data_IF_835717182207
#
_entry.id   IF_835717182207
#
_cell.length_a   1.000
_cell.length_b   1.000
_cell.length_c   1.000
_cell.angle_alpha   90.00
_cell.angle_beta   90.00
_cell.angle_gamma   90.00
#
_symmetry.space_group_name_H-M   'P 1'
#
loop_
_entity.id
_entity.type
_entity.pdbx_description
1 polymer ?
#
# COMPACT_ATOMS: atom_id res chain seq x y z
N UNK A 1 -3.90 -39.68 22.13
CA UNK A 1 -5.65 -39.68 21.81
C UNK A 1 -6.24 -38.28 22.82
N UNK A 2 -5.84 -37.37 22.02
CA UNK A 2 -6.31 -35.96 23.07
C UNK A 2 -7.55 -35.20 22.06
N UNK A 3 -8.01 -35.31 23.10
CA UNK A 3 -10.00 -35.26 21.81
C UNK A 3 -10.34 -33.74 21.62
N UNK A 4 -9.78 -33.34 20.23
CA UNK A 4 -10.74 -32.34 19.81
C UNK A 4 -11.92 -31.79 19.84
N UNK A 5 -12.36 -31.16 20.50
CA UNK A 5 -13.77 -30.67 20.63
C UNK A 5 -13.48 -28.89 20.29
N UNK A 6 -13.99 -28.85 18.92
CA UNK A 6 -14.20 -27.78 18.46
C UNK A 6 -15.37 -27.59 17.88
N UNK A 7 -16.31 -27.14 18.95
CA UNK A 7 -17.44 -27.09 18.74
C UNK A 7 -18.03 -26.59 17.22
N UNK A 8 -19.24 -27.07 16.72
CA UNK A 8 -19.57 -26.48 15.37
C UNK A 8 -19.93 -25.16 15.94
N UNK A 9 -20.36 -23.65 15.18
CA UNK A 9 -21.01 -23.10 14.70
C UNK A 9 -21.05 -22.68 13.52
N UNK A 10 -22.74 -23.47 12.74
CA UNK A 10 -23.24 -23.09 11.21
C UNK A 10 -22.21 -22.78 9.66
N UNK A 11 -22.28 -23.79 9.43
CA UNK A 11 -21.65 -23.64 7.90
C UNK A 11 -21.39 -25.06 7.04
N UNK A 12 -22.03 -25.89 6.44
CA UNK A 12 -21.04 -26.99 6.02
C UNK A 12 -19.95 -26.94 4.58
N UNK A 13 -18.61 -26.50 5.50
CA UNK A 13 -17.82 -26.31 4.60
C UNK A 13 -16.64 -28.06 4.82
N UNK A 14 -16.91 -28.99 4.03
CA UNK A 14 -16.34 -29.82 3.97
C UNK A 14 -14.90 -29.75 4.04
N UNK A 15 -14.46 -30.01 5.04
CA UNK A 15 -12.69 -30.02 5.25
C UNK A 15 -12.11 -31.47 4.39
N UNK A 16 -11.61 -30.55 3.54
CA UNK A 16 -10.22 -31.77 2.11
C UNK A 16 -9.27 -32.34 2.58
N UNK A 17 -8.98 -30.60 2.99
CA UNK A 17 -7.30 -30.69 2.99
C UNK A 17 -6.31 -29.80 4.38
N UNK A 18 -5.16 -30.33 4.58
CA UNK A 18 -4.55 -29.29 5.34
C UNK A 18 -4.68 -27.68 5.15
N UNK A 19 -4.94 -27.50 3.72
CA UNK A 19 -4.36 -26.56 3.40
C UNK A 19 -6.03 -25.36 3.61
N UNK A 20 -7.26 -26.25 3.74
CA UNK A 20 -8.47 -25.52 4.04
C UNK A 20 -8.46 -24.83 5.17
N UNK A 21 -7.57 -26.01 6.42
CA UNK A 21 -7.65 -25.60 7.84
C UNK A 21 -6.67 -24.24 8.17
N UNK A 22 -5.57 -24.70 7.09
CA UNK A 22 -4.70 -23.49 7.19
C UNK A 22 -5.75 -21.81 6.64
N UNK A 23 -6.07 -22.30 5.91
CA UNK A 23 -7.06 -20.87 5.01
C UNK A 23 -8.30 -20.56 6.13
N UNK A 24 -8.59 -21.30 6.64
CA UNK A 24 -9.95 -21.12 7.74
C UNK A 24 -8.93 -20.06 8.65
N UNK A 25 -7.90 -20.27 9.34
CA UNK A 25 -7.51 -19.75 10.04
C UNK A 25 -6.77 -18.02 9.71
N UNK A 26 -6.24 -17.80 8.54
CA UNK A 26 -6.10 -16.52 7.76
C UNK A 26 -7.61 -15.67 7.70
N UNK A 27 -8.44 -16.24 7.13
CA UNK A 27 -9.77 -15.94 6.65
C UNK A 27 -10.35 -15.23 8.21
N UNK A 28 -10.20 -16.06 9.05
CA UNK A 28 -10.88 -15.99 10.95
C UNK A 28 -10.13 -14.79 11.04
N UNK A 29 -8.91 -14.58 10.80
CA UNK A 29 -7.93 -13.77 11.39
C UNK A 29 -8.49 -12.15 11.01
N UNK A 30 -8.42 -11.90 9.92
CA UNK A 30 -9.11 -10.94 8.85
C UNK A 30 -10.30 -10.37 9.76
N UNK A 31 -11.26 -11.27 9.60
CA UNK A 31 -12.89 -12.16 10.21
C UNK A 31 -13.01 -11.20 11.50
N UNK A 32 -12.03 -11.91 12.34
CA UNK A 32 -11.93 -11.40 13.66
C UNK A 32 -11.52 -9.97 13.88
N UNK A 33 -10.58 -9.39 13.20
CA UNK A 33 -10.07 -8.14 13.18
C UNK A 33 -11.08 -7.14 12.48
N UNK A 34 -12.01 -7.56 11.88
CA UNK A 34 -13.25 -6.77 11.38
C UNK A 34 -14.31 -6.83 12.73
N UNK A 35 -14.37 -7.44 13.74
CA UNK A 35 -14.86 -7.12 14.65
C UNK A 35 -14.29 -6.22 15.72
N UNK A 36 -13.10 -5.77 15.97
CA UNK A 36 -12.87 -4.38 16.84
C UNK A 36 -12.23 -3.40 15.59
N UNK A 37 -12.94 -2.67 15.74
CA UNK A 37 -12.87 -1.32 14.50
C UNK A 37 -11.68 -0.71 15.25
N UNK A 38 -11.04 -0.61 16.58
CA UNK A 38 -10.12 0.16 16.81
C UNK A 38 -8.78 -0.44 16.35
N UNK A 39 -8.39 -1.76 16.47
CA UNK A 39 -8.02 -2.66 16.19
C UNK A 39 -7.60 -2.97 14.51
N UNK A 40 -8.45 -3.26 13.90
CA UNK A 40 -8.85 -2.74 12.59
C UNK A 40 -7.87 -1.84 11.62
N UNK A 41 -8.02 -0.32 12.55
CA UNK A 41 -7.71 0.63 11.96
C UNK A 41 -5.87 0.72 12.68
N UNK A 42 -5.93 -0.06 13.74
CA UNK A 42 -4.24 0.49 14.41
C UNK A 42 -3.52 -0.98 13.31
N UNK A 43 -4.16 -2.10 12.58
CA UNK A 43 -3.41 -2.96 11.99
C UNK A 43 -2.90 -2.88 10.58
N UNK A 44 -4.73 -1.95 9.92
CA UNK A 44 -4.12 -1.40 8.50
C UNK A 44 -4.29 -0.16 8.26
N UNK A 45 -4.24 1.08 9.15
CA UNK A 45 -4.09 2.16 9.23
C UNK A 45 -4.93 2.62 8.47
N UNK A 46 -6.21 2.15 8.52
CA UNK A 46 -7.43 2.14 7.74
C UNK A 46 -8.51 2.15 8.24
N UNK A 47 -10.04 2.68 8.07
CA UNK A 47 -11.15 2.61 9.15
C UNK A 47 -11.67 1.08 8.50
N UNK A 48 -12.84 0.23 8.72
CA UNK A 48 -12.98 -1.11 8.05
C UNK A 48 -14.07 -0.02 6.13
N UNK A 49 -14.80 1.20 6.81
CA UNK A 49 -15.46 1.40 5.44
C UNK A 49 -14.52 1.90 4.18
N UNK A 50 -13.25 2.47 4.42
CA UNK A 50 -12.51 2.87 4.08
C UNK A 50 -11.95 1.49 2.89
N UNK A 51 -11.89 0.36 3.91
CA UNK A 51 -11.01 -1.13 3.75
C UNK A 51 -12.11 -1.46 2.47
N UNK A 52 -13.19 -1.61 2.60
CA UNK A 52 -14.41 -1.85 1.84
C UNK A 52 -14.23 -1.14 0.59
N UNK A 53 -14.54 0.00 1.01
CA UNK A 53 -14.40 1.08 -0.49
C UNK A 53 -13.15 1.23 -1.18
N UNK A 54 -11.83 0.33 -0.83
CA UNK A 54 -10.27 0.68 -1.55
C UNK A 54 -10.81 -1.10 -2.39
N UNK A 55 -11.56 -2.06 -1.22
CA UNK A 55 -11.77 -3.21 -1.93
C UNK A 55 -12.61 -3.49 -2.94
N UNK A 56 -13.34 -2.36 -2.63
CA UNK A 56 -14.78 -2.19 -4.38
C UNK A 56 -13.94 -1.13 -5.68
N UNK A 57 -12.86 -0.58 -5.26
CA UNK A 57 -11.97 -0.06 -6.37
C UNK A 57 -11.35 -1.05 -6.98
N UNK A 58 -10.34 -1.28 -6.17
CA UNK A 58 -9.40 -2.37 -6.47
C UNK A 58 -9.79 -3.65 -6.94
N UNK A 59 -10.70 -4.81 -6.11
CA UNK A 59 -11.19 -6.27 -6.11
C UNK A 59 -10.85 -6.23 -7.49
N UNK A 60 -11.78 -5.27 -8.77
CA UNK A 60 -11.69 -6.11 -10.24
C UNK A 60 -10.23 -6.48 -10.16
N UNK A 61 -9.67 -5.86 -10.09
CA UNK A 61 -7.77 -6.01 -10.69
C UNK A 61 -6.80 -6.25 -10.08
N UNK A 62 -7.25 -7.29 -8.76
CA UNK A 62 -6.27 -8.26 -8.34
C UNK A 62 -7.18 -9.31 -7.91
N UNK A 63 -8.23 -9.48 -8.21
CA UNK A 63 -9.05 -10.85 -8.26
C UNK A 63 -8.16 -11.80 -9.45
N UNK A 64 -8.24 -12.83 -8.99
CA UNK A 64 -7.31 -14.45 -9.43
C UNK A 64 -8.98 -15.36 -9.98
N UNK A 65 -8.38 -15.79 -11.33
CA UNK A 65 -9.79 -16.87 -12.05
C UNK A 65 -9.01 -18.21 -11.05
N UNK A 66 -10.69 -18.73 -10.77
CA UNK A 66 -10.51 -20.13 -10.17
C UNK A 66 -10.29 -20.48 -10.93
N UNK A 67 -9.45 -21.68 -10.64
CA UNK A 67 -9.09 -23.14 -11.68
C UNK A 67 -9.40 -24.16 -11.19
N UNK A 68 -9.39 -25.17 -11.61
CA UNK A 68 -9.52 -26.45 -11.37
C UNK A 68 -8.46 -27.22 -10.32
N UNK A 69 -7.36 -26.52 -10.47
CA UNK A 69 -6.19 -27.56 -9.92
C UNK A 69 -5.77 -26.34 -8.78
N UNK A 70 -6.06 -25.20 -8.57
CA UNK A 70 -5.65 -24.52 -7.58
C UNK A 70 -7.09 -23.32 -6.63
N UNK A 71 -7.20 -23.80 -5.50
CA UNK A 71 -7.91 -22.53 -5.29
C UNK A 71 -7.05 -21.13 -5.14
N UNK A 72 -7.47 -19.54 -5.58
CA UNK A 72 -6.79 -18.84 -5.06
C UNK A 72 -7.38 -17.92 -4.16
N UNK A 73 -6.27 -17.02 -3.87
CA UNK A 73 -6.02 -16.20 -2.29
C UNK A 73 -7.09 -14.86 -3.11
N UNK A 74 -7.97 -15.08 -2.05
CA UNK A 74 -9.42 -13.86 -2.83
C UNK A 74 -8.97 -12.63 -2.76
N UNK A 75 -9.35 -11.17 -3.32
CA UNK A 75 -8.91 -9.92 -3.77
C UNK A 75 -8.91 -9.21 -1.92
N UNK A 76 -9.83 -9.68 -1.23
CA UNK A 76 -9.93 -8.97 0.03
C UNK A 76 -8.36 -9.41 1.13
N UNK A 77 -8.53 -10.73 0.94
CA UNK A 77 -7.11 -11.57 1.34
C UNK A 77 -5.50 -11.04 0.60
N UNK A 78 -5.63 -10.79 -0.15
CA UNK A 78 -4.90 -10.05 -1.21
C UNK A 78 -4.35 -8.67 -0.85
N UNK A 79 -5.39 -7.77 -0.82
CA UNK A 79 -5.29 -6.66 -0.27
C UNK A 79 -5.51 -6.15 1.07
N UNK A 80 -5.30 -7.30 2.18
CA UNK A 80 -4.84 -6.98 3.49
C UNK A 80 -3.38 -7.43 3.58
N UNK A 81 -2.67 -8.38 2.57
CA UNK A 81 -1.55 -8.56 2.67
C UNK A 81 -0.69 -7.77 2.02
N UNK A 82 -1.23 -6.48 1.23
CA UNK A 82 -0.59 -5.49 0.73
C UNK A 82 -0.49 -4.72 1.82
N UNK A 83 -1.73 -4.18 2.13
CA UNK A 83 -2.05 -3.03 2.99
C UNK A 83 -0.96 -3.43 4.76
N UNK A 84 -0.78 -4.52 5.11
CA UNK A 84 0.34 -4.84 6.50
C UNK A 84 1.32 -4.66 5.97
N UNK A 85 2.22 -5.33 4.78
CA UNK A 85 3.22 -4.54 4.41
C UNK A 85 3.39 -2.79 4.37
N UNK A 86 2.45 -2.35 4.04
CA UNK A 86 2.55 -0.90 3.07
C UNK A 86 2.37 0.11 5.07
N UNK A 87 1.38 -0.83 5.68
CA UNK A 87 1.45 0.31 7.19
C UNK A 87 2.39 -0.07 8.26
N UNK A 88 3.31 -1.36 7.80
CA UNK A 88 3.71 -1.58 8.68
C UNK A 88 5.46 -1.54 8.15
N UNK A 89 5.79 -1.48 7.02
CA UNK A 89 7.32 -1.84 6.80
C UNK A 89 7.90 -2.96 7.23
N UNK A 90 6.86 -4.15 7.22
CA UNK A 90 7.41 -5.33 7.84
C UNK A 90 8.35 -6.24 6.93
N UNK A 91 8.96 -6.95 7.06
CA UNK A 91 9.31 -8.45 6.12
C UNK A 91 8.26 -9.46 5.40
N UNK A 92 9.09 -9.27 4.02
CA UNK A 92 7.79 -10.17 3.31
C UNK A 92 7.76 -12.16 3.97
N UNK A 93 9.23 -12.08 4.79
CA UNK A 93 8.84 -13.34 5.74
C UNK A 93 8.31 -13.20 6.65
N UNK A 94 7.95 -12.15 7.08
CA UNK A 94 6.92 -11.84 8.35
C UNK A 94 5.71 -12.41 8.37
N UNK A 95 5.11 -11.39 7.18
CA UNK A 95 3.84 -11.33 6.36
C UNK A 95 3.38 -12.81 5.62
N UNK A 96 4.67 -13.49 5.26
CA UNK A 96 4.26 -14.74 4.50
C UNK A 96 3.75 -15.77 5.99
N UNK A 97 4.96 -15.74 7.03
CA UNK A 97 4.21 -16.28 7.94
C UNK A 97 3.63 -16.04 8.63
N UNK A 98 2.39 -14.88 8.64
CA UNK A 98 1.46 -14.50 9.26
C UNK A 98 0.27 -15.25 8.38
N UNK A 99 0.35 -14.51 7.11
CA UNK A 99 -0.83 -15.00 6.17
C UNK A 99 -0.88 -16.43 5.94
N UNK A 100 0.38 -17.07 6.33
CA UNK A 100 0.31 -18.64 5.85
C UNK A 100 0.76 -18.86 4.19
N UNK A 101 1.10 -17.84 3.55
CA UNK A 101 1.67 -17.84 2.13
C UNK A 101 2.89 -18.04 2.07
N UNK A 102 3.39 -17.65 0.86
CA UNK A 102 4.86 -18.24 0.68
C UNK A 102 5.50 -17.08 0.35
N UNK A 103 6.35 -16.77 0.72
CA UNK A 103 7.58 -15.44 0.57
C UNK A 103 7.34 -14.76 -1.11
N UNK A 104 7.36 -15.43 -1.36
CA UNK A 104 7.54 -15.03 -3.34
C UNK A 104 6.25 -14.48 -3.62
N UNK A 105 5.39 -15.44 -3.44
CA UNK A 105 3.52 -15.11 -2.93
C UNK A 105 3.18 -13.70 -2.42
N UNK A 106 3.74 -13.30 -1.19
CA UNK A 106 3.84 -12.34 -0.76
C UNK A 106 4.50 -10.98 -1.47
N UNK A 107 5.48 -11.21 -1.86
CA UNK A 107 6.00 -10.25 -2.73
C UNK A 107 5.28 -9.76 -4.35
N UNK A 108 4.51 -10.42 -5.05
CA UNK A 108 3.87 -10.91 -5.70
C UNK A 108 2.92 -9.92 -5.58
N UNK A 109 2.09 -10.29 -4.36
CA UNK A 109 1.00 -9.69 -4.17
C UNK A 109 1.30 -8.54 -3.91
N UNK A 110 2.34 -8.28 -3.00
CA UNK A 110 2.64 -6.66 -2.66
C UNK A 110 2.81 -5.67 -4.59
N UNK A 111 3.52 -6.29 -5.02
CA UNK A 111 4.02 -5.47 -6.28
C UNK A 111 2.51 -5.72 -7.26
N UNK A 112 1.54 -6.56 -7.81
CA UNK A 112 0.28 -6.51 -8.22
C UNK A 112 -0.52 -5.58 -7.74
N UNK A 113 -1.09 -5.47 -6.24
CA UNK A 113 -1.71 -4.79 -6.13
C UNK A 113 -1.23 -3.38 -5.82
N UNK A 114 -0.02 -2.99 -5.27
CA UNK A 114 0.38 -1.16 -5.30
C UNK A 114 0.02 -1.28 -6.48
N UNK A 115 0.83 -1.55 -7.87
CA UNK A 115 0.36 -1.61 -9.36
C UNK A 115 -1.26 -0.67 -9.39
N UNK A 116 -2.38 -1.88 -8.96
CA UNK A 116 -3.58 -2.09 -9.10
C UNK A 116 -4.02 -0.98 -8.57
N UNK A 117 -3.90 -0.44 -6.99
CA UNK A 117 -3.90 0.73 -5.93
C UNK A 117 -3.70 1.72 -7.56
N UNK A 118 -2.46 2.29 -7.39
CA UNK A 118 -1.97 3.26 -8.00
C UNK A 118 -3.14 3.47 -9.61
N UNK A 119 -3.27 2.52 -9.96
CA UNK A 119 -4.04 2.99 -11.96
C UNK A 119 -5.57 3.16 -11.24
N UNK A 120 -5.76 2.83 -10.31
CA UNK A 120 -7.23 2.75 -10.18
C UNK A 120 -7.45 4.25 -9.24
N UNK A 121 -6.80 4.70 -8.61
CA UNK A 121 -6.48 5.83 -7.58
C UNK A 121 -6.26 7.11 -8.15
N UNK A 122 -4.93 6.54 -8.80
CA UNK A 122 -4.45 8.11 -8.84
C UNK A 122 -5.02 9.08 -9.65
N UNK A 123 -5.86 9.23 -10.77
CA UNK A 123 -6.56 9.93 -11.48
C UNK A 123 -8.31 10.66 -10.82
N UNK A 124 -8.69 9.98 -10.26
CA UNK A 124 -9.37 10.80 -8.64
C UNK A 124 -8.98 11.29 -7.63
N UNK A 125 -7.37 11.16 -7.10
CA UNK A 125 -7.10 11.51 -5.88
C UNK A 125 -5.99 12.74 -6.45
N UNK A 126 -5.11 11.85 -7.28
CA UNK A 126 -4.61 13.08 -7.73
C UNK A 126 -4.59 13.52 -9.22
N UNK A 127 -5.45 14.32 -9.62
CA UNK A 127 -5.67 14.85 -10.79
C UNK A 127 -4.68 15.95 -11.52
N UNK A 128 -4.26 15.79 -12.52
CA UNK A 128 -3.58 17.00 -13.15
C UNK A 128 -4.12 18.44 -12.41
N UNK A 129 -3.91 19.39 -11.48
CA UNK A 129 -4.52 20.51 -11.32
C UNK A 129 -5.16 21.61 -12.53
N UNK A 130 -5.91 21.82 -12.13
CA UNK A 130 -6.43 23.36 -13.41
C UNK A 130 -6.26 24.70 -12.79
N UNK A 131 -6.41 25.25 -13.54
CA UNK A 131 -6.25 26.97 -12.97
C UNK A 131 -6.89 27.30 -11.45
N UNK A 132 -8.04 26.76 -11.76
CA UNK A 132 -9.26 27.16 -10.39
C UNK A 132 -8.22 26.07 -8.98
N UNK A 133 -8.02 25.46 -9.26
CA UNK A 133 -7.29 24.16 -8.10
C UNK A 133 -5.81 25.16 -7.92
N UNK A 134 -5.32 25.34 -8.78
CA UNK A 134 -3.84 26.61 -8.41
C UNK A 134 -4.65 27.75 -7.61
N UNK A 135 -5.80 28.54 -7.58
CA UNK A 135 -6.13 29.64 -7.09
C UNK A 135 -6.71 29.51 -5.37
N UNK A 136 -7.40 28.32 -5.74
CA UNK A 136 -7.93 27.44 -4.48
C UNK A 136 -6.98 26.90 -3.55
N UNK A 137 -5.70 26.62 -3.88
CA UNK A 137 -4.41 26.17 -3.11
C UNK A 137 -4.19 27.01 -2.46
N UNK A 138 -3.90 28.80 -3.44
CA UNK A 138 -3.18 29.95 -3.30
C UNK A 138 -4.22 30.68 -1.79
N UNK A 139 -5.52 30.43 -1.77
CA UNK A 139 -6.46 30.96 -1.20
C UNK A 139 -6.43 29.87 0.16
N UNK A 140 -5.98 28.90 0.66
CA UNK A 140 -6.23 27.89 1.32
C UNK A 140 -5.09 27.82 2.25
N UNK A 141 -3.46 28.35 1.69
CA UNK A 141 -2.99 28.72 2.10
C UNK A 141 -2.77 30.06 2.59
N UNK A 142 -3.39 31.20 1.98
CA UNK A 142 -3.61 32.29 3.01
C UNK A 142 -4.35 32.27 3.99
N UNK A 143 -5.41 31.36 4.27
CA UNK A 143 -6.49 31.34 5.27
C UNK A 143 -6.37 30.54 6.21
N UNK A 144 -5.15 29.39 5.67
CA UNK A 144 -5.20 28.37 6.79
C UNK A 144 -3.32 28.78 7.61
N UNK A 145 -2.50 29.50 6.73
CA UNK A 145 -0.97 29.68 7.23
C UNK A 145 -0.47 31.03 6.90
N UNK A 146 -1.55 32.06 6.74
CA UNK A 146 -1.09 33.10 6.22
C UNK A 146 0.35 33.57 5.31
N UNK A 147 0.25 32.59 4.47
CA UNK A 147 1.61 32.41 3.13
C UNK A 147 0.70 33.15 1.67
N UNK A 148 0.77 33.94 1.31
CA UNK A 148 0.29 34.38 0.06
C UNK A 148 0.48 33.74 -1.37
N UNK A 149 -0.51 33.69 -1.88
CA UNK A 149 0.21 33.12 -3.33
C UNK A 149 0.95 31.53 -3.36
N UNK A 150 0.90 30.80 -2.54
CA UNK A 150 1.21 29.28 -2.61
C UNK A 150 0.62 28.33 -2.94
N UNK A 151 1.06 27.93 -3.74
CA UNK A 151 0.36 26.76 -4.23
C UNK A 151 0.59 25.41 -3.99
N UNK A 152 1.43 25.32 -3.34
CA UNK A 152 2.10 24.00 -2.54
C UNK A 152 3.34 24.14 -1.83
N UNK A 153 3.56 23.38 -1.00
CA UNK A 153 4.79 23.15 -0.47
C UNK A 153 5.38 21.61 -0.94
N UNK A 154 6.85 21.83 -1.27
CA UNK A 154 7.86 20.65 -2.11
C UNK A 154 8.91 20.03 -1.30
N UNK A 155 8.90 18.96 -0.69
CA UNK A 155 9.68 18.11 -0.16
C UNK A 155 10.30 17.21 -0.62
N UNK A 156 11.86 17.03 -0.65
CA UNK A 156 12.55 15.46 -1.17
C UNK A 156 12.49 14.60 -0.11
N UNK A 157 12.79 12.99 -0.45
CA UNK A 157 13.16 12.20 0.24
C UNK A 157 13.53 11.27 -0.47
N UNK A 158 15.19 10.79 0.18
CA UNK A 158 15.72 9.33 -0.24
C UNK A 158 15.22 8.72 0.42
N UNK A 159 15.06 7.45 -0.54
CA UNK A 159 14.51 6.10 0.05
C UNK A 159 16.12 5.25 -0.18
N UNK A 160 16.35 4.64 0.62
CA UNK A 160 17.40 3.96 0.39
C UNK A 160 17.07 2.57 -0.14
N UNK A 161 18.10 2.23 -1.45
CA UNK A 161 18.24 1.12 -1.94
C UNK A 161 19.51 0.25 -2.26
N UNK A 162 18.99 -1.05 -2.03
CA UNK A 162 20.04 -1.76 -3.18
C UNK A 162 20.62 -1.15 -4.20
N UNK A 163 22.21 -1.50 -4.01
CA UNK A 163 22.75 -0.97 -5.59
C UNK A 163 22.51 -1.29 -6.35
N UNK A 164 22.01 -1.24 -7.66
CA UNK A 164 21.53 -1.68 -8.66
C UNK A 164 22.79 -1.76 -9.20
N UNK A 165 22.83 -3.26 -9.68
CA UNK A 165 24.02 -3.53 -10.59
C UNK A 165 24.36 -2.81 -12.02
N UNK A 166 25.83 -2.81 -11.90
CA UNK A 166 26.38 -2.04 -12.50
C UNK A 166 26.20 -0.21 -12.69
N UNK A 167 25.17 0.50 -11.64
CA UNK A 167 25.00 1.55 -11.73
C UNK A 167 25.97 2.47 -11.81
N UNK A 168 27.44 2.10 -10.74
CA UNK A 168 28.51 3.02 -10.63
C UNK A 168 27.89 3.85 -8.78
N UNK A 169 28.21 5.15 -9.14
CA UNK A 169 27.64 6.30 -8.28
C UNK A 169 26.43 6.70 -8.51
N UNK A 170 25.70 6.40 -9.38
CA UNK A 170 24.19 7.15 -10.27
C UNK A 170 23.54 7.61 -8.86
N UNK A 171 23.14 6.40 -8.14
CA UNK A 171 22.31 6.17 -6.58
C UNK A 171 23.07 6.71 -5.78
N UNK A 172 24.34 6.59 -5.58
CA UNK A 172 24.85 6.96 -4.04
C UNK A 172 25.18 8.80 -4.21
N UNK A 173 23.94 9.09 -2.92
CA UNK A 173 23.97 10.17 -2.33
C UNK A 173 25.29 10.71 -1.58
N UNK A 174 25.08 11.89 -1.04
CA UNK A 174 25.87 12.41 -0.02
C UNK A 174 26.26 11.57 1.44
N UNK A 175 25.21 11.39 1.62
CA UNK A 175 24.77 10.51 3.02
C UNK A 175 25.27 9.36 2.93
N UNK A 176 26.31 9.01 1.99
CA UNK A 176 26.89 7.66 1.82
C UNK A 176 26.22 6.40 1.45
N UNK A 177 25.13 6.22 0.91
CA UNK A 177 23.71 5.44 0.72
C UNK A 177 23.38 5.44 -0.59
N UNK A 178 22.88 4.23 -1.42
CA UNK A 178 22.23 4.26 -2.44
C UNK A 178 21.21 4.59 -2.64
N UNK A 179 20.32 5.06 -3.32
CA UNK A 179 18.55 5.88 -2.92
C UNK A 179 18.21 6.59 -4.35
N UNK A 180 16.97 6.43 -4.36
CA UNK A 180 16.07 6.84 -5.40
C UNK A 180 15.72 8.07 -4.67
N UNK A 181 15.87 9.43 -5.42
CA UNK A 181 14.74 10.44 -4.92
C UNK A 181 12.71 10.19 -5.04
N UNK A 182 12.28 10.41 -3.99
CA UNK A 182 11.27 11.14 -4.23
C UNK A 182 10.70 12.30 -3.67
N UNK A 183 10.33 13.27 -4.82
CA UNK A 183 9.97 14.71 -4.64
C UNK A 183 8.26 14.53 -4.38
N UNK A 184 7.29 15.27 -3.17
CA UNK A 184 6.24 15.44 -3.63
C UNK A 184 6.01 16.90 -2.88
N UNK A 185 5.03 16.93 -3.67
CA UNK A 185 3.91 18.46 -3.64
C UNK A 185 2.52 18.28 -2.95
N UNK A 186 3.07 18.79 -1.61
CA UNK A 186 1.63 19.03 -1.10
C UNK A 186 0.79 20.36 -0.59
N UNK A 187 -0.71 20.09 -0.54
CA UNK A 187 -1.49 21.72 -0.23
C UNK A 187 -1.38 21.69 0.99
N UNK A 188 -1.82 23.06 1.27
CA UNK A 188 -1.98 23.47 2.64
C UNK A 188 -2.92 22.63 3.66
N UNK A 189 -3.61 21.82 3.17
CA UNK A 189 -4.70 20.63 4.02
C UNK A 189 -3.65 19.20 4.08
N UNK A 190 -2.85 19.02 3.56
CA UNK A 190 -1.50 17.71 3.94
C UNK A 190 -2.03 16.87 2.83
N UNK A 191 -2.32 17.19 1.45
CA UNK A 191 -2.78 16.69 0.65
C UNK A 191 -2.03 16.53 -0.58
N UNK A 192 -1.46 15.00 -1.11
CA UNK A 192 -0.82 15.03 -2.22
C UNK A 192 -0.66 15.49 -3.06
N UNK A 193 -0.89 16.64 -4.20
CA UNK A 193 -1.12 17.27 -5.06
C UNK A 193 0.12 16.41 -6.56
N UNK A 194 1.25 16.47 -6.37
CA UNK A 194 2.26 15.97 -7.21
C UNK A 194 2.92 15.07 -6.16
N UNK A 195 3.38 13.60 -6.89
CA UNK A 195 3.96 12.76 -6.68
C UNK A 195 5.18 12.64 -8.12
N UNK A 196 6.46 12.41 -7.73
CA UNK A 196 7.76 12.05 -8.60
C UNK A 196 8.46 11.29 -7.98
N UNK A 197 8.76 9.95 -8.36
CA UNK A 197 9.85 9.16 -8.03
C UNK A 197 10.71 8.59 -9.15
N UNK A 198 11.88 8.06 -8.37
CA UNK A 198 12.73 7.10 -9.60
C UNK A 198 13.88 8.27 -9.70
N UNK A 199 14.38 9.60 -9.62
CA UNK A 199 15.31 10.14 -9.86
C UNK A 199 16.72 9.89 -8.97
N UNK A 200 17.83 10.20 -9.46
CA UNK A 200 19.24 9.63 -9.07
C UNK A 200 19.67 10.02 -7.46
N UNK A 201 19.75 9.13 -6.98
CA UNK A 201 20.05 9.51 -5.18
C UNK A 201 21.45 10.30 -5.06
N UNK A 202 21.96 10.39 -6.34
CA UNK A 202 23.19 11.91 -6.66
C UNK A 202 22.54 13.38 -6.83
N UNK A 203 21.44 13.40 -7.41
CA UNK A 203 20.49 14.68 -7.38
C UNK A 203 19.93 15.33 -6.29
N UNK A 204 20.03 16.71 -6.38
CA UNK A 204 19.61 17.63 -5.35
C UNK A 204 18.07 17.59 -5.91
N UNK A 205 17.04 17.95 -4.83
CA UNK A 205 15.71 18.19 -5.37
C UNK A 205 15.66 19.30 -6.41
N UNK A 206 16.34 20.47 -6.41
CA UNK A 206 16.28 21.18 -7.28
C UNK A 206 16.77 20.49 -9.00
N UNK A 207 17.63 19.96 -8.97
CA UNK A 207 17.79 18.94 -10.02
C UNK A 207 16.97 18.26 -10.44
N UNK A 208 16.32 17.30 -9.71
CA UNK A 208 15.35 16.32 -9.87
C UNK A 208 14.33 17.43 -10.52
N UNK A 209 14.12 18.18 -10.12
CA UNK A 209 12.75 19.60 -10.82
C UNK A 209 12.85 20.05 -12.17
N UNK A 210 14.34 19.98 -12.50
CA UNK A 210 14.70 20.38 -13.51
C UNK A 210 14.87 19.40 -14.90
N UNK A 211 14.87 18.55 -14.73
CA UNK A 211 14.83 17.27 -15.27
C UNK A 211 14.21 16.97 -16.03
#
# INVERSE_FOLDING_TARGET
MLSIRVMALCGQASLRSLTDFVKILSDQYVKELRLDDARFQAYFRLNRGQFDHLLQMVGPNIAREETRYRETISAAERLCICLRYLSTGDSFRTIASSYRVGISTVAGIVHSVCKAIWNCLVAEYMPIPKKEDWKNMARDYQQLWDFPNCVGAIDGKHVVIQAPPSSGSEFYNYKGSFSIVLLAVVDARYRFTMVDVGAFGRSSDGGTLAA
#
